data_IF_910852437716
#
_entry.id   IF_910852437716
#
_cell.length_a   1.000
_cell.length_b   1.000
_cell.length_c   1.000
_cell.angle_alpha   90.00
_cell.angle_beta   90.00
_cell.angle_gamma   90.00
#
_symmetry.space_group_name_H-M   'P 1'
#
loop_
_entity.id
_entity.type
_entity.pdbx_description
1 polymer ?
#
# COMPACT_ATOMS: atom_id res chain seq x y z
N UNK A 1 6.10 -0.54 -26.45
CA UNK A 1 7.27 1.00 -26.18
C UNK A 1 6.50 1.70 -25.14
N UNK A 2 7.01 0.96 -23.92
CA UNK A 2 6.93 1.95 -22.72
C UNK A 2 8.47 2.28 -21.83
N UNK A 3 8.80 2.73 -21.35
CA UNK A 3 10.20 3.30 -20.77
C UNK A 3 10.58 2.11 -19.78
N UNK A 4 11.89 1.30 -20.26
CA UNK A 4 12.60 0.38 -19.55
C UNK A 4 12.55 0.48 -18.00
N UNK A 5 12.25 -0.09 -16.98
CA UNK A 5 12.52 -0.43 -15.27
C UNK A 5 13.13 -1.46 -15.53
N UNK A 6 13.93 -1.49 -14.39
CA UNK A 6 14.77 -2.96 -13.95
C UNK A 6 13.49 -4.29 -13.73
N UNK A 7 12.35 -3.97 -13.67
CA UNK A 7 11.15 -5.22 -14.13
C UNK A 7 10.27 -5.22 -15.32
N UNK A 8 11.20 -3.98 -16.05
CA UNK A 8 10.42 -4.13 -17.45
C UNK A 8 11.11 -4.03 -18.66
N UNK A 9 10.87 -5.13 -19.61
CA UNK A 9 11.79 -5.29 -20.71
C UNK A 9 10.80 -5.13 -22.04
N UNK A 10 11.51 -4.99 -23.14
CA UNK A 10 10.43 -4.89 -24.10
C UNK A 10 10.14 -5.94 -24.41
N UNK A 11 10.45 -7.06 -24.66
CA UNK A 11 10.13 -8.26 -24.29
C UNK A 11 9.82 -9.58 -23.03
N UNK A 12 9.11 -9.77 -22.98
CA UNK A 12 8.50 -10.70 -21.89
C UNK A 12 7.50 -12.06 -21.80
N UNK A 13 7.52 -12.73 -21.20
CA UNK A 13 6.96 -14.29 -21.69
C UNK A 13 5.75 -14.07 -20.45
N UNK A 14 4.49 -14.33 -20.69
CA UNK A 14 3.38 -14.49 -20.03
C UNK A 14 2.66 -16.03 -20.06
N UNK A 15 2.41 -16.32 -19.25
CA UNK A 15 1.39 -17.51 -19.16
C UNK A 15 0.04 -16.62 -19.12
N UNK A 16 -0.74 -16.97 -20.48
CA UNK A 16 -1.72 -16.39 -20.22
C UNK A 16 -3.01 -17.54 -20.62
N UNK A 17 -3.88 -17.35 -19.48
CA UNK A 17 -4.99 -18.44 -19.07
C UNK A 17 -6.50 -17.37 -19.37
N UNK A 18 -7.00 -18.13 -20.15
CA UNK A 18 -8.56 -17.90 -20.22
C UNK A 18 -9.65 -19.13 -19.97
N UNK A 19 -10.44 -18.61 -19.25
CA UNK A 19 -11.37 -19.76 -19.08
C UNK A 19 -12.87 -19.47 -19.34
N UNK A 20 -13.92 -20.73 -20.37
CA UNK A 20 -15.04 -20.26 -20.30
C UNK A 20 -16.27 -20.50 -19.71
N UNK A 21 -17.40 -19.52 -19.35
CA UNK A 21 -18.44 -20.22 -17.93
C UNK A 21 -17.89 -20.41 -16.92
N UNK A 22 -16.93 -19.63 -16.40
CA UNK A 22 -16.47 -19.49 -15.22
C UNK A 22 -16.93 -17.93 -14.57
N UNK A 23 -16.87 -18.00 -13.42
CA UNK A 23 -16.76 -16.91 -11.86
C UNK A 23 -15.24 -16.61 -11.41
N UNK A 24 -15.10 -15.24 -11.52
CA UNK A 24 -13.59 -14.67 -11.00
C UNK A 24 -13.04 -16.03 -9.23
N UNK A 25 -14.04 -16.45 -9.17
CA UNK A 25 -12.87 -17.55 -7.72
C UNK A 25 -12.93 -19.01 -8.59
N UNK A 26 -13.21 -19.34 -9.83
CA UNK A 26 -12.86 -20.20 -10.25
C UNK A 26 -11.17 -20.29 -10.88
N UNK A 27 -10.85 -19.10 -11.22
CA UNK A 27 -10.38 -18.58 -12.10
C UNK A 27 -9.06 -18.69 -11.00
N UNK A 28 -9.13 -18.11 -9.64
CA UNK A 28 -8.57 -17.78 -8.66
C UNK A 28 -8.15 -18.85 -7.97
N UNK A 29 -8.96 -20.20 -7.99
CA UNK A 29 -8.58 -21.24 -7.41
C UNK A 29 -8.22 -22.33 -7.94
N UNK A 30 -8.14 -22.02 -9.79
CA UNK A 30 -7.40 -22.79 -10.97
C UNK A 30 -5.68 -22.30 -10.43
N UNK A 31 -5.27 -20.83 -10.47
CA UNK A 31 -4.12 -20.45 -10.39
C UNK A 31 -3.95 -20.81 -9.38
N UNK A 32 -4.14 -20.65 -7.79
CA UNK A 32 -3.86 -21.19 -6.80
C UNK A 32 -3.27 -22.78 -6.68
N UNK A 33 -3.87 -23.62 -7.52
CA UNK A 33 -3.40 -25.02 -7.64
C UNK A 33 -2.65 -25.27 -8.78
N UNK A 34 -2.59 -24.06 -9.53
CA UNK A 34 -1.63 -24.13 -10.58
C UNK A 34 0.18 -23.66 -9.92
N UNK A 35 -0.24 -22.80 -8.79
CA UNK A 35 0.86 -21.87 -7.80
C UNK A 35 1.59 -22.94 -7.09
N UNK A 36 0.66 -23.99 -6.18
CA UNK A 36 0.85 -24.67 -5.59
C UNK A 36 2.06 -25.74 -6.19
N UNK A 37 1.31 -26.32 -7.48
CA UNK A 37 2.05 -27.38 -8.53
C UNK A 37 3.62 -26.50 -8.82
N UNK A 38 3.66 -25.90 -9.26
CA UNK A 38 4.98 -24.71 -9.69
C UNK A 38 5.85 -25.10 -8.25
N UNK A 39 5.35 -24.37 -7.11
CA UNK A 39 6.32 -24.50 -5.70
C UNK A 39 7.02 -25.52 -5.70
N UNK A 40 5.95 -26.86 -5.43
CA UNK A 40 6.14 -28.45 -5.85
C UNK A 40 7.00 -29.14 -6.62
N UNK A 41 7.09 -28.23 -7.91
CA UNK A 41 8.13 -28.69 -9.22
C UNK A 41 9.29 -27.97 -8.94
N UNK A 42 9.44 -27.13 -8.17
CA UNK A 42 10.57 -25.87 -7.82
C UNK A 42 11.39 -26.48 -6.41
N UNK A 43 10.67 -26.55 -5.29
CA UNK A 43 11.32 -27.53 -4.45
C UNK A 43 12.20 -28.10 -5.00
N UNK A 44 11.56 -29.15 -5.34
CA UNK A 44 12.20 -30.73 -5.92
C UNK A 44 14.02 -30.31 -6.32
N UNK A 45 13.56 -29.24 -7.81
CA UNK A 45 14.69 -28.50 -8.55
C UNK A 45 15.69 -28.40 -7.83
N UNK A 46 15.47 -27.52 -7.14
CA UNK A 46 16.04 -25.98 -6.08
C UNK A 46 16.65 -26.82 -4.93
N UNK A 47 16.06 -28.42 -4.49
CA UNK A 47 16.69 -28.80 -3.56
C UNK A 47 17.89 -29.79 -3.84
N UNK A 48 17.49 -30.41 -5.04
CA UNK A 48 18.65 -31.25 -6.18
C UNK A 48 19.85 -30.34 -6.64
N UNK A 49 19.80 -29.07 -7.19
CA UNK A 49 20.68 -28.40 -7.62
C UNK A 49 20.98 -27.08 -6.90
N UNK A 50 20.61 -27.13 -5.93
CA UNK A 50 20.99 -25.51 -5.56
C UNK A 50 21.17 -25.85 -4.01
N UNK A 51 20.35 -26.99 -3.34
CA UNK A 51 20.77 -27.04 -1.73
C UNK A 51 20.34 -26.64 -0.89
N UNK A 52 19.21 -25.67 -1.42
CA UNK A 52 18.24 -24.56 -0.87
C UNK A 52 16.91 -25.39 -0.28
N UNK A 53 15.90 -24.81 0.41
CA UNK A 53 14.54 -25.25 0.83
C UNK A 53 13.97 -23.74 0.77
N UNK A 54 12.54 -24.36 -0.39
CA UNK A 54 12.03 -23.02 -0.49
C UNK A 54 10.91 -22.89 0.58
N UNK A 55 10.52 -22.12 0.68
CA UNK A 55 9.41 -21.65 2.09
C UNK A 55 8.17 -22.61 1.36
N UNK A 56 7.42 -23.33 2.19
CA UNK A 56 6.30 -24.01 2.59
C UNK A 56 5.08 -22.68 2.15
N UNK A 57 4.10 -22.86 1.00
CA UNK A 57 3.32 -21.85 0.80
C UNK A 57 1.95 -22.82 1.39
N UNK A 58 0.95 -22.25 1.24
CA UNK A 58 -0.63 -22.86 1.71
C UNK A 58 -1.81 -21.91 1.29
N UNK A 59 -2.24 -22.78 0.27
CA UNK A 59 -3.80 -21.59 -0.32
C UNK A 59 -4.67 -22.46 0.87
N UNK A 60 -6.16 -21.65 1.26
CA UNK A 60 -6.19 -20.63 -0.04
C UNK A 60 -5.35 -19.14 0.25
N UNK A 61 -4.68 -18.29 -0.83
CA UNK A 61 -4.18 -17.65 -0.52
C UNK A 61 -4.79 -16.17 0.21
N UNK A 62 -4.39 -15.19 0.97
CA UNK A 62 -5.01 -14.20 1.64
C UNK A 62 -5.44 -13.54 0.29
N UNK A 63 -6.64 -12.89 0.60
CA UNK A 63 -7.43 -11.81 -0.03
C UNK A 63 -7.66 -10.47 0.37
N UNK A 64 -7.26 -9.52 0.00
CA UNK A 64 -6.83 -8.12 0.56
C UNK A 64 -8.01 -7.22 -0.43
N UNK A 65 -8.48 -6.28 -0.35
CA UNK A 65 -9.58 -5.35 -1.16
C UNK A 65 -8.66 -4.32 -1.34
N UNK A 66 -8.57 -4.23 -2.92
CA UNK A 66 -7.85 -2.64 -3.41
C UNK A 66 -7.56 -1.59 -2.36
N UNK A 67 -8.88 -1.34 -1.92
CA UNK A 67 -9.60 -0.54 -1.10
C UNK A 67 -8.08 -0.46 0.08
N UNK A 68 -8.31 -1.28 0.55
CA UNK A 68 -7.64 -2.02 2.16
C UNK A 68 -5.94 -2.37 1.67
N UNK A 69 -6.05 -2.46 0.85
CA UNK A 69 -4.28 -2.77 0.09
C UNK A 69 -3.64 -1.07 -0.23
N UNK A 70 -4.26 -0.13 -0.26
CA UNK A 70 -4.11 1.19 -0.82
C UNK A 70 -4.20 1.70 0.38
N UNK A 71 -5.25 0.94 1.77
CA UNK A 71 -5.28 2.16 2.78
C UNK A 71 -4.41 1.46 3.91
N UNK A 72 -3.81 0.52 3.85
CA UNK A 72 -2.72 -0.07 4.79
C UNK A 72 -1.75 -0.21 4.42
N UNK A 73 -1.19 0.07 3.18
CA UNK A 73 -0.08 -0.20 2.26
C UNK A 73 0.49 0.85 1.68
N UNK A 74 -0.43 1.45 1.51
CA UNK A 74 -0.20 2.64 0.29
C UNK A 74 -0.02 2.00 -1.20
N UNK A 75 0.19 0.62 -1.92
CA UNK A 75 0.21 0.19 -2.94
C UNK A 75 -0.86 -0.83 -2.90
N UNK A 76 -1.34 -0.98 -4.43
CA UNK A 76 -2.08 -2.33 -4.95
C UNK A 76 -1.55 -3.75 -4.90
N UNK A 77 -0.02 -3.42 -4.90
CA UNK A 77 0.58 -4.56 -4.85
C UNK A 77 1.72 -4.82 -2.94
N UNK A 78 1.10 -4.71 -2.54
CA UNK A 78 1.56 -4.56 -1.12
C UNK A 78 2.57 -6.27 -0.82
N UNK A 79 3.61 -5.49 -0.07
CA UNK A 79 4.79 -6.44 0.73
C UNK A 79 3.96 -6.65 2.21
N UNK A 80 3.57 -8.00 2.14
CA UNK A 80 2.81 -7.83 3.21
C UNK A 80 3.84 -8.81 4.81
N UNK A 81 5.24 -9.09 4.24
CA UNK A 81 6.12 -9.64 4.60
C UNK A 81 6.40 -8.89 5.70
N UNK A 82 5.95 -7.83 6.18
CA UNK A 82 6.91 -6.98 7.59
C UNK A 82 5.42 -6.20 7.71
N UNK A 83 5.41 -5.37 8.79
CA UNK A 83 4.52 -4.65 9.63
C UNK A 83 4.81 -2.92 8.53
N UNK A 84 4.51 -2.15 9.69
CA UNK A 84 4.50 -0.34 9.26
C UNK A 84 3.52 0.02 8.55
N UNK A 85 2.19 -0.83 8.83
CA UNK A 85 1.05 -0.16 8.15
C UNK A 85 0.78 1.26 8.32
N UNK A 86 0.34 1.47 7.28
CA UNK A 86 0.22 3.12 7.09
C UNK A 86 -1.69 3.13 7.88
N UNK A 87 -1.73 4.26 8.78
CA UNK A 87 -2.74 4.48 9.67
C UNK A 87 -3.53 5.81 9.38
N UNK A 88 -4.61 6.18 8.87
CA UNK A 88 -5.32 7.72 8.55
C UNK A 88 -5.52 7.89 9.46
N UNK A 89 -5.21 8.89 9.60
CA UNK A 89 -5.45 9.92 11.69
C UNK A 89 -6.37 11.55 10.85
N UNK A 90 -6.89 11.53 9.58
CA UNK A 90 -7.55 12.66 9.13
C UNK A 90 -8.45 13.28 10.18
N UNK A 91 -9.41 12.46 10.09
CA UNK A 91 -10.84 12.93 11.18
C UNK A 91 -9.93 13.10 12.91
N UNK A 92 -9.02 12.64 13.24
CA UNK A 92 -8.18 12.78 14.48
C UNK A 92 -7.84 14.07 14.87
N UNK A 93 -6.82 14.62 13.49
CA UNK A 93 -6.42 15.76 13.54
C UNK A 93 -7.04 16.96 12.46
N UNK A 94 -8.02 16.43 12.35
CA UNK A 94 -8.79 18.09 11.04
C UNK A 94 -8.84 19.27 12.29
N UNK A 95 -9.10 18.83 13.55
CA UNK A 95 -9.08 20.09 14.54
C UNK A 95 -7.83 20.70 14.93
N UNK A 96 -6.57 20.13 14.82
CA UNK A 96 -5.87 20.60 15.43
C UNK A 96 -4.99 22.30 14.30
N UNK A 97 -4.26 22.77 15.37
CA UNK A 97 -3.67 24.42 15.21
C UNK A 97 -2.31 24.18 14.34
N UNK A 98 -1.91 22.98 14.00
CA UNK A 98 -0.76 23.10 12.60
C UNK A 98 -1.32 22.76 11.40
N UNK A 99 -1.45 23.98 10.39
CA UNK A 99 -1.77 24.37 9.76
C UNK A 99 -2.17 23.37 8.39
N UNK A 100 -0.63 22.67 8.26
CA UNK A 100 -0.41 21.54 7.03
C UNK A 100 -1.55 20.96 7.16
N UNK A 101 -1.98 20.01 8.71
CA UNK A 101 -3.27 19.32 8.65
C UNK A 101 -4.48 20.12 8.91
N UNK A 102 -4.67 21.06 9.07
CA UNK A 102 -6.00 21.93 8.86
C UNK A 102 -6.16 21.84 7.83
N UNK A 103 -4.86 22.70 7.00
CA UNK A 103 -5.48 23.15 5.74
C UNK A 103 -5.81 21.77 4.34
N UNK A 104 -5.16 20.57 4.83
CA UNK A 104 -5.27 19.41 3.80
C UNK A 104 -6.24 19.11 4.06
N UNK A 105 -6.93 18.46 5.14
CA UNK A 105 -8.35 18.32 6.11
C UNK A 105 -9.30 19.10 5.39
N UNK A 106 -9.51 20.18 4.74
CA UNK A 106 -10.52 21.07 4.81
C UNK A 106 -10.26 21.18 3.24
N UNK A 107 -9.81 20.83 2.40
CA UNK A 107 -9.30 20.63 1.22
C UNK A 107 -9.49 19.11 0.81
N UNK A 108 -10.18 18.76 1.24
CA UNK A 108 -10.35 17.03 1.26
C UNK A 108 -9.08 16.23 0.56
N UNK A 109 -8.06 16.71 1.12
CA UNK A 109 -6.99 15.54 1.28
C UNK A 109 -7.02 14.64 2.51
N UNK A 110 -6.18 14.25 2.85
CA UNK A 110 -6.05 12.64 4.15
C UNK A 110 -4.53 13.28 4.86
N UNK A 111 -4.29 12.99 5.67
CA UNK A 111 -2.96 12.56 6.82
C UNK A 111 -2.97 11.49 7.31
N UNK A 112 -1.99 10.12 6.80
CA UNK A 112 -1.68 9.27 6.98
C UNK A 112 -0.32 9.36 8.00
N UNK A 113 -0.06 8.15 8.35
CA UNK A 113 1.30 8.33 9.19
C UNK A 113 1.86 7.00 9.29
N UNK A 114 3.19 6.40 9.78
CA UNK A 114 4.01 5.07 9.94
C UNK A 114 4.43 5.23 11.46
N UNK A 115 4.00 4.41 12.35
CA UNK A 115 4.96 4.42 13.23
C UNK A 115 6.05 3.69 13.05
N UNK A 116 7.19 4.12 13.36
CA UNK A 116 8.75 3.68 12.99
C UNK A 116 9.26 3.11 14.47
N UNK A 117 9.39 2.16 14.82
CA UNK A 117 9.16 1.26 15.96
C UNK A 117 10.57 1.09 16.15
N UNK A 118 11.68 1.32 17.53
CA UNK A 118 12.67 2.13 17.72
C UNK A 118 12.90 2.45 16.81
N UNK A 119 12.54 3.85 16.21
CA UNK A 119 12.70 5.20 15.20
C UNK A 119 13.53 5.93 15.71
N UNK A 120 13.50 6.70 17.60
CA UNK A 120 13.31 7.35 18.38
C UNK A 120 15.18 7.39 18.30
N UNK A 121 16.29 6.43 17.37
CA UNK A 121 17.46 6.27 17.45
C UNK A 121 18.16 6.99 16.16
N UNK A 122 17.34 7.74 15.38
CA UNK A 122 16.98 8.05 14.14
C UNK A 122 17.93 9.42 14.30
N UNK A 123 19.58 9.48 13.45
CA UNK A 123 19.92 11.17 13.31
C UNK A 123 18.80 11.41 12.90
N UNK A 124 19.13 13.52 12.90
CA UNK A 124 18.80 14.39 12.33
C UNK A 124 18.96 13.98 10.89
N UNK A 125 19.98 13.84 10.66
CA UNK A 125 20.18 13.39 9.03
C UNK A 125 19.12 12.39 8.22
N UNK A 126 19.10 11.28 9.43
CA UNK A 126 18.88 10.31 8.78
C UNK A 126 16.95 10.73 8.40
N UNK A 127 16.41 11.60 9.40
CA UNK A 127 15.10 12.29 8.98
C UNK A 127 14.95 13.04 8.22
N UNK A 128 15.76 13.97 7.76
CA UNK A 128 16.44 14.71 6.52
C UNK A 128 16.12 14.24 5.24
N UNK A 129 16.92 12.92 5.44
CA UNK A 129 16.80 12.12 4.19
C UNK A 129 15.21 11.70 3.59
N UNK A 130 14.93 11.07 4.83
CA UNK A 130 13.50 10.50 4.53
C UNK A 130 12.45 11.74 4.30
N UNK A 131 12.38 12.98 4.73
CA UNK A 131 11.98 14.04 4.04
C UNK A 131 12.12 14.01 2.51
N UNK A 132 13.67 14.36 2.08
CA UNK A 132 13.79 14.58 0.74
C UNK A 132 13.38 13.42 -0.07
N UNK A 133 13.87 12.33 0.49
CA UNK A 133 12.73 10.91 -0.04
C UNK A 133 11.24 11.37 -0.53
N UNK A 134 10.61 12.02 0.15
CA UNK A 134 8.84 12.53 0.45
C UNK A 134 9.09 13.44 -0.42
N UNK A 135 9.74 14.15 -0.41
CA UNK A 135 9.61 15.36 -1.75
C UNK A 135 9.94 15.19 -2.76
N UNK A 136 10.85 13.72 -3.34
CA UNK A 136 11.13 13.38 -4.44
C UNK A 136 9.74 12.30 -5.31
N UNK A 137 8.89 12.31 -4.20
CA UNK A 137 8.10 11.43 -4.44
C UNK A 137 6.66 12.47 -4.43
N UNK A 138 6.63 13.93 -4.19
CA UNK A 138 6.02 14.98 -4.58
C UNK A 138 5.61 15.41 -3.22
N UNK A 139 5.08 14.63 -2.23
CA UNK A 139 4.89 15.34 -0.81
C UNK A 139 5.17 16.60 -0.61
N UNK A 140 5.07 17.46 -0.38
CA UNK A 140 5.46 18.90 0.39
C UNK A 140 6.31 18.91 1.40
N UNK A 141 6.29 17.54 1.83
CA UNK A 141 7.25 17.76 3.37
C UNK A 141 6.71 16.72 4.13
N UNK A 142 7.52 16.43 5.57
CA UNK A 142 7.27 14.97 5.94
C UNK A 142 7.19 15.38 7.25
N UNK A 143 6.09 15.78 8.14
CA UNK A 143 5.81 16.20 10.06
C UNK A 143 6.37 14.82 10.41
N UNK A 144 6.80 15.01 11.78
CA UNK A 144 7.53 13.84 12.69
C UNK A 144 7.21 14.04 14.16
N UNK A 145 6.93 12.99 14.85
CA UNK A 145 7.52 13.04 15.99
C UNK A 145 8.00 11.91 16.87
N UNK A 146 9.03 12.75 17.91
CA UNK A 146 9.74 11.08 17.92
C UNK A 146 9.17 11.16 19.60
N UNK A 147 8.75 9.41 19.53
CA UNK A 147 9.02 9.49 21.51
C UNK A 147 10.18 9.20 22.15
N UNK A 148 10.38 10.07 23.26
CA UNK A 148 11.67 9.78 24.27
C UNK A 148 11.43 9.54 25.92
N UNK A 149 12.10 9.14 26.23
CA UNK A 149 12.04 8.87 27.71
C UNK A 149 11.80 10.20 28.23
N UNK A 150 12.06 11.48 27.97
CA UNK A 150 11.50 12.74 28.81
C UNK A 150 10.49 13.20 27.84
N UNK A 151 10.07 12.15 27.34
CA UNK A 151 8.48 12.77 26.18
C UNK A 151 8.84 13.05 25.35
N UNK A 152 7.85 13.66 24.60
CA UNK A 152 7.55 13.90 22.75
C UNK A 152 8.48 14.87 22.74
N UNK A 153 9.37 14.81 21.21
CA UNK A 153 10.35 15.57 20.66
C UNK A 153 9.52 16.00 19.26
N UNK A 154 9.65 17.18 18.48
CA UNK A 154 8.96 17.48 17.59
C UNK A 154 8.55 19.16 16.91
N UNK A 155 9.34 19.82 15.69
CA UNK A 155 8.69 20.64 15.47
C UNK A 155 7.27 20.90 15.65
N UNK A 156 6.36 19.59 15.73
CA UNK A 156 5.03 20.20 15.35
C UNK A 156 4.25 20.12 16.96
N UNK A 157 5.18 19.46 17.80
CA UNK A 157 3.96 19.16 19.15
C UNK A 157 3.25 20.36 19.83
N UNK A 158 3.83 21.64 19.71
CA UNK A 158 3.67 22.62 20.44
C UNK A 158 2.60 23.03 19.54
N UNK A 159 1.78 22.72 18.48
CA UNK A 159 0.62 22.77 17.59
C UNK A 159 -0.69 21.98 18.02
N UNK A 160 -0.47 21.15 19.17
CA UNK A 160 -1.10 20.36 19.31
C UNK A 160 -1.60 20.59 20.61
N UNK A 161 -2.65 20.65 21.34
CA UNK A 161 -2.87 20.05 23.16
C UNK A 161 -2.53 18.72 23.77
N UNK A 162 -2.27 18.55 24.34
CA UNK A 162 -1.65 16.75 25.36
C UNK A 162 -2.60 15.73 24.40
N UNK A 163 -4.10 16.45 24.75
CA UNK A 163 -5.18 15.31 24.39
C UNK A 163 -4.80 14.79 23.33
N UNK A 164 -4.75 15.40 22.25
CA UNK A 164 -5.09 15.36 20.60
C UNK A 164 -3.53 14.39 20.48
N UNK A 165 -2.62 15.18 21.39
CA UNK A 165 -1.05 14.13 20.95
C UNK A 165 -0.94 12.88 21.39
N UNK A 166 -1.70 12.62 22.58
CA UNK A 166 -2.08 11.34 23.54
C UNK A 166 -2.90 10.24 22.28
N UNK A 167 -3.79 10.79 21.70
CA UNK A 167 -4.73 10.23 20.58
C UNK A 167 -3.90 9.54 19.74
N UNK A 168 -3.30 10.26 18.88
CA UNK A 168 -1.75 10.37 17.63
C UNK A 168 -1.14 8.68 18.14
N UNK A 169 -0.42 9.07 19.45
CA UNK A 169 0.56 8.04 19.89
C UNK A 169 -0.36 6.67 19.97
N UNK A 170 -1.91 6.62 20.93
CA UNK A 170 -2.69 5.84 21.10
C UNK A 170 -2.86 5.23 19.65
N UNK A 171 -3.73 5.40 19.01
CA UNK A 171 -3.98 5.10 17.60
C UNK A 171 -3.03 4.43 16.64
N UNK A 172 -1.46 5.09 16.61
CA UNK A 172 -0.37 4.68 16.37
C UNK A 172 0.27 3.49 16.74
N UNK A 173 0.00 3.05 18.51
CA UNK A 173 0.58 2.50 19.35
C UNK A 173 2.13 2.98 19.24
N UNK A 174 2.15 4.35 19.56
CA UNK A 174 3.21 4.43 19.78
C UNK A 174 3.92 4.11 21.20
N UNK A 175 5.13 4.01 21.30
CA UNK A 175 5.61 3.67 22.48
C UNK A 175 7.23 4.13 22.83
N UNK A 176 7.63 4.13 23.95
CA UNK A 176 9.42 5.32 24.09
C UNK A 176 9.90 4.29 23.42
N UNK A 177 10.83 4.89 22.29
CA UNK A 177 12.18 5.02 21.48
C UNK A 177 11.09 4.65 20.24
N UNK A 178 9.87 5.54 19.81
CA UNK A 178 9.46 5.05 18.20
C UNK A 178 9.52 6.85 18.10
N UNK A 179 9.35 6.71 16.47
CA UNK A 179 9.27 7.71 15.59
C UNK A 179 8.14 7.80 15.05
N UNK A 180 6.89 8.54 14.88
CA UNK A 180 6.03 8.71 14.27
C UNK A 180 6.02 9.61 12.60
N UNK A 181 5.80 9.00 11.60
CA UNK A 181 5.94 10.16 10.59
C UNK A 181 4.98 10.49 9.96
N UNK A 182 4.52 11.51 9.30
CA UNK A 182 3.37 12.03 8.85
C UNK A 182 3.54 12.55 7.19
N UNK A 183 2.50 12.50 6.70
CA UNK A 183 2.04 13.00 5.20
C UNK A 183 0.73 13.47 5.10
N UNK A 184 0.39 14.63 4.49
CA UNK A 184 -1.00 15.31 4.51
C UNK A 184 -0.85 15.84 3.18
N UNK A 185 -1.67 15.34 2.40
CA UNK A 185 -1.45 15.80 0.96
C UNK A 185 -2.96 14.93 0.47
N UNK A 186 -2.97 15.05 -0.86
CA UNK A 186 -3.76 14.57 -1.57
C UNK A 186 -3.59 12.84 -1.50
N UNK A 187 -4.86 11.91 -1.43
CA UNK A 187 -5.16 10.25 -1.47
C UNK A 187 -3.73 9.89 -2.21
N UNK A 188 -3.13 10.03 -3.01
CA UNK A 188 -2.85 9.23 -4.63
C UNK A 188 -1.21 9.99 -3.77
N UNK A 189 -0.83 10.83 -3.57
CA UNK A 189 0.38 11.21 -3.07
C UNK A 189 0.85 10.72 -1.53
N UNK A 190 0.04 10.79 -1.08
CA UNK A 190 -0.09 10.17 0.58
C UNK A 190 -0.02 8.86 0.83
N UNK A 191 -0.56 8.04 -0.24
CA UNK A 191 -0.28 6.55 -0.43
C UNK A 191 1.01 6.35 -0.86
N UNK A 192 1.54 6.97 -2.27
CA UNK A 192 2.79 6.66 -2.74
C UNK A 192 3.66 6.98 -1.84
N UNK A 193 3.84 8.18 -1.46
CA UNK A 193 4.96 8.37 -0.20
C UNK A 193 5.16 7.49 0.59
N UNK A 194 4.23 7.01 1.26
CA UNK A 194 4.15 6.10 2.81
C UNK A 194 4.28 4.95 2.75
N UNK A 195 3.86 4.82 1.15
CA UNK A 195 3.99 3.33 0.47
C UNK A 195 5.34 2.54 0.12
N UNK A 196 6.10 3.94 -0.81
CA UNK A 196 7.71 3.55 -0.68
C UNK A 196 8.58 3.85 0.74
N UNK A 197 8.07 5.14 1.27
CA UNK A 197 9.06 5.10 2.82
C UNK A 197 8.91 3.88 3.54
N UNK A 198 7.11 3.12 3.63
CA UNK A 198 7.61 1.62 4.26
C UNK A 198 8.48 0.68 3.98
N UNK A 199 8.57 0.59 2.65
CA UNK A 199 9.47 -0.49 1.84
C UNK A 199 10.97 -0.15 2.09
N UNK A 200 11.26 1.27 2.54
CA UNK A 200 12.77 1.76 2.13
C UNK A 200 12.93 1.51 4.18
N UNK A 201 12.13 1.68 4.59
CA UNK A 201 12.38 1.54 5.99
C UNK A 201 12.08 -0.18 6.42
N UNK A 202 11.73 -0.86 5.85
CA UNK A 202 11.31 -2.34 5.82
C UNK A 202 12.84 -2.42 5.30
N UNK A 203 13.47 -2.37 4.64
CA UNK A 203 14.80 -2.78 4.54
C UNK A 203 15.86 -1.99 5.31
N UNK A 204 15.81 -1.06 5.47
CA UNK A 204 17.17 -0.38 6.36
C UNK A 204 16.83 -1.13 7.95
N UNK A 205 15.95 -1.15 8.11
CA UNK A 205 15.31 -1.55 9.75
C UNK A 205 16.05 -3.42 9.57
N UNK A 206 15.78 -4.03 8.32
CA UNK A 206 16.09 -5.39 8.12
C UNK A 206 14.58 -6.46 8.75
N UNK A 207 13.46 -5.90 8.30
CA UNK A 207 12.31 -6.42 8.67
C UNK A 207 11.50 -7.51 7.85
N UNK A 208 12.05 -7.22 6.50
CA UNK A 208 11.81 -8.25 5.29
C UNK A 208 12.25 -9.60 5.66
N UNK A 209 12.02 -10.44 5.77
CA UNK A 209 12.32 -12.07 5.57
C UNK A 209 12.17 -12.33 4.25
N UNK A 210 13.63 -12.33 4.15
CA UNK A 210 14.43 -12.98 2.33
C UNK A 210 13.83 -14.30 2.60
N UNK A 211 13.43 -15.09 3.28
CA UNK A 211 13.31 -16.53 2.89
C UNK A 211 11.77 -16.80 3.40
N UNK A 212 11.06 -15.67 3.03
CA UNK A 212 9.09 -16.01 3.24
C UNK A 212 9.06 -15.07 1.35
N UNK A 213 7.75 -16.32 1.48
CA UNK A 213 7.07 -15.85 0.08
C UNK A 213 5.60 -16.06 0.57
N UNK A 214 4.86 -14.40 0.45
CA UNK A 214 3.82 -13.47 1.34
C UNK A 214 3.14 -13.40 -0.14
N UNK A 215 2.53 -14.61 -0.67
CA UNK A 215 1.39 -14.27 -1.74
C UNK A 215 0.33 -13.89 -1.23
N UNK A 216 -0.57 -12.46 -1.84
CA UNK A 216 -2.01 -12.00 -1.73
C UNK A 216 -2.31 -11.87 -2.34
N UNK A 217 -3.88 -12.31 -2.78
CA UNK A 217 -4.53 -11.43 -3.93
C UNK A 217 -5.07 -10.15 -3.58
N UNK A 218 -5.01 -9.36 -4.39
CA UNK A 218 -5.46 -8.16 -4.20
C UNK A 218 -6.85 -7.60 -5.28
N UNK A 219 -8.32 -8.02 -4.92
CA UNK A 219 -9.51 -8.13 -5.21
C UNK A 219 -10.37 -6.54 -5.32
N UNK A 220 -11.21 -6.16 -5.82
CA UNK A 220 -12.31 -5.40 -5.56
C UNK A 220 -11.76 -3.80 -6.00
N UNK A 221 -11.12 -3.87 -7.25
CA UNK A 221 -10.18 -2.87 -8.18
C UNK A 221 -11.59 -2.13 -8.59
N UNK A 222 -10.79 -0.63 -8.50
CA UNK A 222 -11.98 0.59 -8.90
C UNK A 222 -12.14 0.27 -10.49
N UNK A 223 -13.33 0.24 -11.20
CA UNK A 223 -13.19 -0.11 -12.20
C UNK A 223 -13.09 1.04 -13.42
N UNK A 224 -12.78 1.92 -12.97
CA UNK A 224 -12.25 3.52 -13.76
C UNK A 224 -11.92 4.22 -13.00
N UNK A 225 -10.26 5.11 -13.70
CA UNK A 225 -9.48 5.99 -12.65
C UNK A 225 -10.11 7.32 -13.71
N UNK A 226 -10.28 8.37 -12.84
CA UNK A 226 -10.71 9.79 -12.96
C UNK A 226 -8.93 10.41 -13.31
N UNK A 227 -8.39 10.97 -14.64
CA UNK A 227 -8.02 11.40 -14.89
C UNK A 227 -8.31 13.10 -14.26
N UNK A 228 -7.45 13.69 -13.52
CA UNK A 228 -7.01 15.15 -13.38
C UNK A 228 -6.84 16.02 -14.11
N UNK A 229 -6.23 15.58 -15.15
CA UNK A 229 -5.25 16.39 -15.90
C UNK A 229 -6.89 16.31 -17.57
N UNK A 230 -6.82 15.25 -17.38
CA UNK A 230 -7.33 14.82 -18.93
C UNK A 230 -8.92 14.97 -18.94
N UNK A 231 -9.41 15.00 -17.52
CA UNK A 231 -10.73 15.85 -17.14
C UNK A 231 -11.86 14.78 -17.44
N UNK A 232 -11.21 13.20 -17.31
CA UNK A 232 -12.08 12.26 -18.00
C UNK A 232 -11.66 10.79 -17.34
N UNK A 233 -12.43 10.04 -17.34
CA UNK A 233 -12.29 8.32 -16.78
C UNK A 233 -11.73 8.07 -17.65
N UNK A 234 -10.59 7.04 -17.06
CA UNK A 234 -10.11 5.85 -17.98
C UNK A 234 -10.26 4.54 -17.72
N UNK A 235 -10.09 3.51 -18.01
CA UNK A 235 -10.43 1.96 -17.53
C UNK A 235 -9.23 1.52 -16.77
N UNK A 236 -9.45 1.34 -15.17
CA UNK A 236 -8.74 1.31 -14.17
C UNK A 236 -7.06 -0.02 -15.04
N UNK A 237 -7.61 -0.88 -15.26
CA UNK A 237 -7.08 -1.99 -16.34
C UNK A 237 -7.09 -1.78 -17.47
N UNK A 238 -8.39 -3.11 -18.00
CA UNK A 238 -8.27 -2.94 -19.88
C UNK A 238 -9.98 -2.48 -19.89
N UNK A 239 -9.98 -2.17 -20.75
CA UNK A 239 -11.64 -1.20 -21.30
C UNK A 239 -12.31 -2.87 -21.20
N UNK A 240 -12.58 -3.92 -21.38
CA UNK A 240 -13.40 -5.25 -21.46
C UNK A 240 -13.46 -6.05 -20.12
N UNK A 241 -12.69 -5.48 -19.01
CA UNK A 241 -13.31 -5.57 -17.32
C UNK A 241 -14.74 -5.45 -17.17
N UNK A 242 -15.49 -6.56 -16.71
CA UNK A 242 -16.82 -6.58 -16.12
C UNK A 242 -16.99 -6.12 -14.88
N UNK A 243 -17.70 -5.06 -14.89
CA UNK A 243 -18.07 -4.44 -12.87
C UNK A 243 -18.71 -5.72 -12.28
N UNK A 244 -18.18 -5.83 -11.28
CA UNK A 244 -19.52 -6.78 -9.81
C UNK A 244 -20.61 -5.84 -9.73
N UNK A 245 -21.93 -6.43 -9.41
CA UNK A 245 -22.92 -6.25 -8.94
C UNK A 245 -23.91 -6.41 -10.23
N UNK A 246 -25.39 -6.01 -10.02
CA UNK A 246 -26.24 -7.03 -11.49
C UNK A 246 -26.16 -5.92 -12.28
N UNK A 247 -26.24 -6.65 -13.67
CA UNK A 247 -26.29 -5.77 -15.00
C UNK A 247 -27.25 -5.06 -15.18
N UNK A 248 -28.21 -5.39 -14.26
CA UNK A 248 -29.73 -4.75 -14.33
C UNK A 248 -29.86 -2.83 -13.98
N UNK A 249 -28.61 -2.89 -12.91
CA UNK A 249 -28.26 -1.67 -12.36
C UNK A 249 -27.67 -0.65 -12.67
N UNK A 250 -26.44 -1.38 -13.72
CA UNK A 250 -25.09 -0.94 -14.18
C UNK A 250 -24.92 0.56 -14.79
N UNK A 251 -25.87 0.57 -15.97
CA UNK A 251 -26.17 2.27 -16.45
C UNK A 251 -26.57 3.00 -15.38
N UNK A 252 -27.40 2.54 -14.75
CA UNK A 252 -27.49 4.28 -13.24
C UNK A 252 -26.37 4.48 -12.88
N UNK A 253 -25.55 3.21 -11.99
CA UNK A 253 -24.23 2.99 -11.41
C UNK A 253 -23.48 4.17 -12.22
N UNK A 254 -23.53 3.39 -13.65
CA UNK A 254 -22.31 4.55 -14.07
C UNK A 254 -22.47 5.71 -14.10
N UNK A 255 -23.76 5.89 -14.48
CA UNK A 255 -24.06 7.38 -15.20
C UNK A 255 -24.09 8.32 -13.27
N UNK A 256 -24.43 8.07 -12.36
CA UNK A 256 -24.60 8.12 -10.56
C UNK A 256 -23.28 8.47 -10.03
N UNK A 257 -22.33 7.21 -10.08
CA UNK A 257 -21.09 7.02 -9.40
C UNK A 257 -20.20 6.11 -9.86
N UNK A 258 -19.93 6.78 -10.99
CA UNK A 258 -18.96 5.37 -11.53
C UNK A 258 -17.24 5.35 -10.90
N UNK A 259 -16.92 6.11 -9.42
CA UNK A 259 -16.20 6.09 -8.41
C UNK A 259 -16.21 5.12 -7.98
N UNK A 260 -17.46 4.31 -7.50
CA UNK A 260 -17.86 3.61 -6.57
C UNK A 260 -17.94 2.07 -7.21
N UNK A 261 -18.06 1.89 -8.61
CA UNK A 261 -17.87 0.52 -9.45
C UNK A 261 -16.53 -0.38 -9.17
N UNK A 262 -16.57 -1.22 -8.49
CA UNK A 262 -15.62 -2.33 -8.50
C UNK A 262 -15.59 -3.02 -9.48
N UNK A 263 -14.26 -3.70 -10.37
CA UNK A 263 -14.37 -4.50 -11.20
C UNK A 263 -13.99 -5.88 -10.28
N UNK A 264 -14.50 -7.04 -12.04
CA UNK A 264 -14.37 -8.20 -11.41
C UNK A 264 -12.80 -8.66 -12.15
N UNK A 265 -11.67 -7.83 -11.41
CA UNK A 265 -10.45 -7.40 -11.91
C UNK A 265 -9.48 -8.37 -10.25
N UNK A 266 -8.30 -8.96 -10.58
CA UNK A 266 -7.75 -9.32 -9.57
C UNK A 266 -6.14 -9.04 -10.14
N UNK A 267 -5.41 -8.92 -8.73
CA UNK A 267 -4.11 -9.24 -8.87
C UNK A 267 -3.61 -10.19 -8.04
N UNK A 268 -2.33 -10.83 -8.53
CA UNK A 268 -1.99 -11.91 -7.59
C UNK A 268 -0.54 -11.38 -7.46
N UNK A 269 0.01 -10.94 -6.06
CA UNK A 269 1.13 -10.28 -5.50
C UNK A 269 1.86 -11.37 -4.52
N UNK A 270 3.15 -11.37 -5.09
CA UNK A 270 4.39 -12.08 -4.37
C UNK A 270 5.27 -10.75 -4.16
N UNK A 271 5.63 -11.01 -2.77
CA UNK A 271 6.59 -10.13 -1.53
C UNK A 271 6.35 -8.70 -2.18
N UNK A 272 5.40 -7.97 -2.78
CA UNK A 272 5.17 -6.52 -3.05
C UNK A 272 5.43 -6.49 -4.70
N UNK A 273 5.65 -7.55 -5.75
CA UNK A 273 5.89 -7.56 -6.67
C UNK A 273 4.57 -8.07 -7.92
#
# INVERSE_FOLDING_TARGET
DEDLRADRQPEFTQADIEMSFCHENDVIDMVERVMIHTMQALEKDVELFRGKHIPKIKTPFPRLSWKDAMRQYGSDKPDTRFGLELQELTELVKDVEFKVFKDTAKQGGIIKAINIKGGATFSRADMDKLEDQAKKLGAKGLAWIAITESGLKSPIVKFFKPEQVNAIVDQLKGEKGDTLIFVADKPKVVNQVLGQLRLELGEKLGLIDKNRFDFVWVTDFPLLEYSDADKRWFSHHHPFTAPHGDWADFEERFLREPDKIKAQAYDFVLNGT
#
